data_IF_909515194076
#
_entry.id   IF_909515194076
#
_cell.length_a   1.000
_cell.length_b   1.000
_cell.length_c   1.000
_cell.angle_alpha   90.00
_cell.angle_beta   90.00
_cell.angle_gamma   90.00
#
_symmetry.space_group_name_H-M   'P 1'
#
loop_
_entity.id
_entity.type
_entity.pdbx_description
1 polymer ?
#
# COMPACT_ATOMS: atom_id res chain seq x y z
N UNK A 1 -12.16 -0.79 -7.33
CA UNK A 1 -12.69 -1.09 -6.70
C UNK A 1 -13.06 -1.47 -5.16
N UNK A 2 -13.70 -2.29 -4.52
CA UNK A 2 -14.31 -1.97 -2.97
C UNK A 2 -13.30 -1.20 -2.55
N UNK A 3 -11.90 -1.75 -1.86
CA UNK A 3 -10.58 -1.71 -0.92
C UNK A 3 -10.87 -0.08 -0.77
N UNK A 4 -10.06 0.25 -1.77
CA UNK A 4 -9.63 1.66 -2.42
C UNK A 4 -10.34 2.95 -1.54
N UNK A 5 -11.92 2.61 -1.63
CA UNK A 5 -12.95 3.38 -1.70
C UNK A 5 -13.12 3.63 0.42
N UNK A 6 -12.69 3.01 0.69
CA UNK A 6 -13.26 2.55 2.28
C UNK A 6 -11.99 3.13 2.60
N UNK A 7 -11.21 3.34 2.17
CA UNK A 7 -9.74 4.23 3.05
C UNK A 7 -9.80 5.78 2.71
N UNK A 8 -10.72 6.40 1.86
CA UNK A 8 -10.75 7.66 2.26
C UNK A 8 -9.29 8.61 1.85
N UNK A 9 -8.78 8.55 0.93
CA UNK A 9 -7.83 9.16 0.70
C UNK A 9 -7.54 10.25 -0.14
N UNK A 10 -6.68 11.36 0.80
CA UNK A 10 -6.53 12.55 0.49
C UNK A 10 -5.36 13.28 0.04
N UNK A 11 -5.48 13.82 -0.38
CA UNK A 11 -3.55 14.36 -1.59
C UNK A 11 -2.64 14.20 -0.88
N UNK A 12 -2.76 14.60 0.56
CA UNK A 12 -1.91 15.05 1.68
C UNK A 12 -1.51 14.22 2.86
N UNK A 13 -2.44 12.65 2.81
CA UNK A 13 -1.92 11.44 3.13
C UNK A 13 -0.53 10.93 2.91
N UNK A 14 -0.19 10.10 3.38
CA UNK A 14 0.79 9.03 3.64
C UNK A 14 0.00 7.84 3.42
N UNK A 15 0.29 7.17 2.16
CA UNK A 15 -0.60 5.65 2.09
C UNK A 15 0.51 4.98 1.73
N UNK A 16 0.42 3.79 2.52
CA UNK A 16 0.78 2.67 1.54
C UNK A 16 -0.07 1.39 1.75
N UNK A 17 0.01 0.62 0.37
CA UNK A 17 -0.32 -0.99 0.12
C UNK A 17 0.97 -2.17 -0.05
N UNK A 18 0.48 -2.83 1.08
CA UNK A 18 0.98 -3.61 1.72
C UNK A 18 1.63 -4.67 1.23
N UNK A 19 0.61 -5.12 -0.16
CA UNK A 19 0.47 -6.15 -0.78
C UNK A 19 0.11 -5.83 -2.54
N UNK A 20 0.81 -5.17 -3.44
CA UNK A 20 0.14 -3.81 -4.09
C UNK A 20 -0.18 -4.77 -5.44
N UNK A 21 0.65 -5.70 -5.80
CA UNK A 21 0.39 -6.27 -7.05
C UNK A 21 -0.44 -7.24 -7.12
N UNK A 22 -1.61 -6.97 -8.46
CA UNK A 22 -1.08 -6.40 -9.74
C UNK A 22 -0.66 -5.15 -10.26
N UNK A 23 -1.56 -4.35 -9.16
CA UNK A 23 -1.19 -2.69 -9.36
C UNK A 23 -2.57 -2.25 -8.95
N UNK A 24 -3.34 -2.91 -9.54
CA UNK A 24 -5.27 -1.75 -9.97
C UNK A 24 -5.90 -1.64 -8.54
N UNK A 25 -5.05 -1.67 -7.46
CA UNK A 25 -5.88 -0.70 -5.67
C UNK A 25 -4.88 0.35 -6.03
N UNK A 26 -3.70 -0.12 -6.18
CA UNK A 26 -2.32 1.21 -6.63
C UNK A 26 -2.77 1.99 -7.19
N UNK A 27 -3.52 1.60 -8.66
CA UNK A 27 -3.43 3.04 -9.16
C UNK A 27 -4.86 3.38 -8.94
N UNK A 28 -5.97 3.70 -8.83
CA UNK A 28 -7.10 4.02 -7.70
C UNK A 28 -6.13 4.69 -6.23
N UNK A 29 -5.47 4.29 -5.67
CA UNK A 29 -5.46 5.15 -4.53
C UNK A 29 -4.31 6.39 -4.67
N UNK A 30 -3.34 5.60 -6.45
CA UNK A 30 -2.69 6.96 -6.88
C UNK A 30 -3.38 8.12 -7.82
N UNK A 31 -4.27 7.89 -8.07
CA UNK A 31 -5.75 8.88 -8.73
C UNK A 31 -5.99 9.66 -7.55
N UNK A 32 -6.75 9.08 -6.28
CA UNK A 32 -7.33 9.40 -5.29
C UNK A 32 -6.23 10.38 -4.78
N UNK A 33 -5.01 10.62 -4.58
CA UNK A 33 -3.94 11.44 -4.15
C UNK A 33 -3.95 12.63 -4.92
N UNK A 34 -4.38 13.00 -6.68
CA UNK A 34 -3.98 13.50 -7.23
C UNK A 34 -5.58 14.02 -7.60
N UNK A 35 -6.82 13.84 -6.96
CA UNK A 35 -8.11 13.82 -6.99
C UNK A 35 -8.55 15.68 -7.03
N UNK A 36 -7.45 16.82 -6.48
CA UNK A 36 -7.50 17.44 -6.65
C UNK A 36 -6.60 18.51 -7.64
N UNK A 37 -5.56 18.00 -8.19
CA UNK A 37 -4.59 18.64 -9.09
C UNK A 37 -4.91 18.83 -10.10
N UNK A 38 -5.28 20.36 -9.97
CA UNK A 38 -6.05 20.56 -11.26
C UNK A 38 -5.35 20.96 -12.70
N UNK A 39 -5.52 20.91 -13.78
CA UNK A 39 -4.46 20.46 -15.38
C UNK A 39 -3.83 21.76 -15.51
N UNK A 40 -4.01 22.97 -14.87
CA UNK A 40 -3.26 23.88 -14.99
C UNK A 40 -2.12 24.39 -13.57
N UNK A 41 -1.76 23.17 -12.56
CA UNK A 41 -0.89 23.73 -11.47
C UNK A 41 0.07 22.28 -11.91
N UNK A 42 1.41 22.62 -12.29
CA UNK A 42 2.58 21.63 -11.70
C UNK A 42 2.82 21.35 -10.40
N UNK A 43 1.79 20.76 -9.59
CA UNK A 43 1.47 20.38 -8.36
C UNK A 43 1.82 19.48 -7.85
N UNK A 44 3.23 18.63 -7.30
CA UNK A 44 3.84 17.33 -6.94
C UNK A 44 2.46 17.33 -5.27
N UNK A 45 1.76 16.62 -5.48
CA UNK A 45 0.77 15.65 -4.33
C UNK A 45 1.73 15.99 -3.28
N UNK A 46 1.41 16.72 -2.23
CA UNK A 46 2.08 16.76 -0.86
C UNK A 46 1.84 15.53 0.10
N UNK A 47 1.19 14.34 -0.42
CA UNK A 47 1.18 12.92 -0.07
C UNK A 47 2.13 12.08 -0.41
N UNK A 48 2.49 10.74 -0.21
CA UNK A 48 2.77 9.52 -0.89
C UNK A 48 2.32 8.29 -0.94
N UNK A 49 2.40 7.67 -1.36
CA UNK A 49 2.07 6.61 -1.95
C UNK A 49 3.27 5.56 -1.81
N UNK A 50 3.36 4.44 -0.90
CA UNK A 50 4.76 3.33 -0.98
C UNK A 50 3.80 1.98 -1.72
N UNK A 51 3.98 1.33 -3.07
CA UNK A 51 3.48 0.36 -3.11
C UNK A 51 4.57 -0.56 -3.22
N UNK A 52 4.37 -1.64 -2.06
CA UNK A 52 5.14 -3.06 -1.52
C UNK A 52 4.38 -4.11 -2.56
N UNK A 53 5.72 -5.11 -2.64
CA UNK A 53 5.13 -6.28 -2.82
C UNK A 53 6.16 -7.57 -2.05
N UNK A 54 6.28 -8.43 -1.90
CA UNK A 54 7.40 -9.53 -1.98
C UNK A 54 7.77 -10.26 -2.73
N UNK A 55 6.87 -10.14 -4.22
CA UNK A 55 7.48 -11.41 -5.67
C UNK A 55 8.30 -10.01 -6.18
N UNK A 56 9.57 -9.94 -6.50
CA UNK A 56 10.01 -9.24 -7.52
C UNK A 56 9.52 -9.27 -8.80
N UNK A 57 9.12 -10.48 -9.78
CA UNK A 57 7.73 -10.55 -10.85
C UNK A 57 6.66 -9.69 -11.03
N UNK A 58 6.29 -9.62 -9.87
CA UNK A 58 4.78 -9.07 -9.35
C UNK A 58 4.84 -7.52 -9.25
N UNK A 59 5.82 -7.16 -8.18
CA UNK A 59 6.29 -5.79 -8.51
C UNK A 59 7.03 -5.08 -9.96
N UNK A 60 7.15 -5.59 -10.60
CA UNK A 60 7.77 -5.53 -11.92
C UNK A 60 6.69 -5.52 -12.79
N UNK A 61 5.49 -6.05 -12.81
CA UNK A 61 4.36 -5.56 -13.30
C UNK A 61 3.76 -4.12 -13.02
N UNK A 62 3.73 -4.27 -11.36
CA UNK A 62 3.09 -2.99 -10.46
C UNK A 62 3.89 -1.69 -11.49
N UNK A 63 5.37 -1.85 -11.57
CA UNK A 63 5.74 -0.52 -12.24
C UNK A 63 5.29 -0.37 -13.53
N UNK A 64 5.14 -1.54 -14.09
CA UNK A 64 4.46 -1.42 -15.57
C UNK A 64 3.10 -0.74 -15.78
N UNK A 65 2.71 -1.26 -14.85
CA UNK A 65 0.76 -1.11 -15.14
C UNK A 65 1.04 0.50 -14.19
N UNK A 66 1.95 0.87 -13.17
CA UNK A 66 2.08 2.51 -12.87
C UNK A 66 2.70 3.29 -14.08
N UNK A 67 3.22 3.26 -14.63
CA UNK A 67 4.47 3.72 -16.08
C UNK A 67 3.23 4.76 -16.24
N UNK A 68 1.62 4.12 -16.57
CA UNK A 68 0.40 5.40 -17.36
C UNK A 68 0.44 6.38 -16.65
N UNK A 69 0.18 6.09 -15.05
CA UNK A 69 0.25 7.67 -14.00
C UNK A 69 2.01 7.94 -13.25
N UNK A 70 2.27 8.49 -14.34
CA UNK A 70 3.28 8.66 -13.10
C UNK A 70 3.32 10.19 -12.60
N UNK A 71 3.77 9.65 -11.08
CA UNK A 71 4.01 10.55 -10.32
C UNK A 71 5.16 10.63 -9.20
N UNK A 72 5.56 11.75 -8.73
CA UNK A 72 6.53 11.88 -8.23
C UNK A 72 6.69 11.66 -6.84
N UNK A 73 5.17 11.14 -6.10
CA UNK A 73 4.51 11.10 -4.86
C UNK A 73 4.42 9.54 -5.05
N UNK A 74 4.80 8.85 -5.66
CA UNK A 74 5.07 7.29 -6.08
C UNK A 74 5.96 6.65 -5.96
N UNK A 75 5.85 5.53 -4.57
CA UNK A 75 7.59 4.50 -4.55
C UNK A 75 7.46 3.43 -5.03
N UNK A 76 7.88 2.47 -5.24
CA UNK A 76 7.79 0.77 -4.95
C UNK A 76 8.80 0.65 -4.48
N UNK A 77 8.23 -0.57 -3.50
CA UNK A 77 8.98 -1.61 -2.62
C UNK A 77 8.90 -2.64 -2.63
N UNK A 78 9.85 -3.32 -2.79
CA UNK A 78 10.34 -4.74 -2.54
C UNK A 78 10.35 -6.07 -1.18
N UNK A 79 9.77 -5.54 -0.02
CA UNK A 79 9.68 -6.41 0.56
C UNK A 79 8.81 -7.76 1.29
N UNK A 80 9.13 -8.02 2.45
CA UNK A 80 8.35 -8.87 3.12
C UNK A 80 7.11 -7.77 4.31
N UNK A 81 5.79 -8.16 3.72
CA UNK A 81 4.79 -6.84 4.52
C UNK A 81 4.76 -7.40 6.14
N UNK A 82 4.80 -8.35 6.47
CA UNK A 82 5.13 -9.28 7.89
C UNK A 82 6.39 -8.22 8.64
N UNK A 83 7.25 -8.09 7.82
CA UNK A 83 8.34 -7.33 8.30
C UNK A 83 8.56 -6.28 8.00
N UNK A 84 7.94 -5.40 7.28
CA UNK A 84 8.16 -4.22 6.26
C UNK A 84 9.30 -3.19 7.49
N UNK A 85 10.12 -2.58 7.11
CA UNK A 85 10.91 -1.89 7.98
C UNK A 85 10.40 -0.39 8.17
N UNK A 86 10.82 0.12 9.70
CA UNK A 86 10.31 1.17 10.44
C UNK A 86 11.31 2.09 9.64
N UNK A 87 10.31 2.64 8.59
CA UNK A 87 10.72 4.43 8.12
C UNK A 87 11.37 5.34 8.67
N UNK A 88 12.11 6.02 8.54
CA UNK A 88 12.35 7.74 9.23
C UNK A 88 12.58 8.46 8.64
N UNK A 89 11.36 9.72 8.74
CA UNK A 89 11.65 10.86 7.92
C UNK A 89 12.83 11.43 8.58
N UNK A 90 13.38 12.44 7.87
CA UNK A 90 14.77 13.39 8.22
C UNK A 90 14.12 14.38 7.97
N UNK A 91 13.17 15.70 8.87
CA UNK A 91 13.14 16.74 8.60
C UNK A 91 14.23 17.67 8.70
N UNK A 92 14.68 17.91 7.67
CA UNK A 92 15.74 19.20 7.11
C UNK A 92 14.87 20.62 7.27
N UNK A 93 14.81 21.55 8.14
CA UNK A 93 14.65 22.59 8.49
C UNK A 93 15.64 23.56 7.55
N UNK A 94 15.80 24.39 6.78
CA UNK A 94 16.75 25.02 6.85
C UNK A 94 17.18 26.22 7.32
N UNK A 95 16.12 26.55 8.37
CA UNK A 95 16.10 27.88 8.63
C UNK A 95 16.65 27.26 10.35
N UNK A 96 16.73 26.25 10.99
CA UNK A 96 17.54 25.69 12.34
C UNK A 96 18.53 24.52 12.19
N UNK A 97 19.56 25.37 12.40
CA UNK A 97 20.93 24.41 12.41
C UNK A 97 21.10 24.18 13.84
N UNK A 98 19.52 23.24 14.19
CA UNK A 98 20.13 22.26 15.79
C UNK A 98 18.62 21.10 15.51
N UNK A 99 19.88 20.07 15.29
CA UNK A 99 19.04 18.44 15.71
C UNK A 99 18.13 17.97 14.65
N UNK A 100 18.96 17.19 13.42
CA UNK A 100 18.54 16.38 13.18
C UNK A 100 17.60 15.18 14.05
N UNK A 101 16.59 15.25 14.18
CA UNK A 101 15.21 14.34 14.84
C UNK A 101 14.78 13.90 13.66
N UNK A 102 15.15 12.37 13.76
CA UNK A 102 14.95 11.09 13.00
C UNK A 102 13.63 10.83 13.52
N UNK A 103 12.58 11.10 12.93
CA UNK A 103 10.99 10.16 13.75
C UNK A 103 10.68 9.58 12.92
N UNK A 104 10.19 8.67 13.34
CA UNK A 104 9.66 7.70 12.71
C UNK A 104 8.36 7.91 11.68
N UNK A 105 8.55 8.08 10.74
CA UNK A 105 7.38 7.79 9.34
C UNK A 105 6.19 6.99 9.67
N UNK A 106 5.06 7.63 9.61
CA UNK A 106 3.77 6.59 10.56
C UNK A 106 2.78 7.13 9.07
N UNK A 107 1.56 6.06 8.84
CA UNK A 107 0.82 6.39 7.48
C UNK A 107 0.03 6.65 7.90
N UNK A 108 -1.29 7.69 7.57
CA UNK A 108 -2.34 8.16 7.65
C UNK A 108 -3.09 6.84 6.89
N UNK A 109 -2.91 6.36 5.70
CA UNK A 109 -4.22 5.68 5.41
C UNK A 109 -3.02 3.96 4.87
N UNK A 110 -3.49 2.80 5.20
CA UNK A 110 -3.18 1.50 5.25
C UNK A 110 -3.71 0.61 4.08
N UNK A 111 -3.87 0.01 3.18
CA UNK A 111 -3.98 -0.73 2.28
C UNK A 111 -3.70 -2.46 2.83
N UNK A 112 -4.50 -3.22 3.44
CA UNK A 112 -4.06 -4.42 3.51
C UNK A 112 -4.75 -5.19 2.36
N UNK A 113 -4.79 -5.29 1.43
CA UNK A 113 -4.91 -6.62 0.56
C UNK A 113 -4.38 -7.81 0.65
N UNK A 114 -4.54 -8.81 1.54
CA UNK A 114 -3.34 -9.56 2.35
C UNK A 114 -3.57 -11.18 1.69
N UNK A 115 -2.37 -11.86 0.82
CA UNK A 115 -2.46 -12.45 0.04
C UNK A 115 -3.25 -13.76 0.57
N UNK A 116 -4.40 -14.47 0.12
CA UNK A 116 -5.87 -15.43 0.80
C UNK A 116 -5.63 -16.14 0.08
N UNK A 117 -6.46 -17.93 0.48
CA UNK A 117 -6.87 -18.79 -0.21
C UNK A 117 -7.43 -18.57 -1.86
N UNK A 118 -7.67 -17.50 -2.52
CA UNK A 118 -8.15 -16.99 -3.40
C UNK A 118 -9.98 -17.55 -3.75
N UNK A 119 -10.61 -18.57 -3.03
CA UNK A 119 -11.86 -18.54 -2.79
C UNK A 119 -12.53 -17.80 -3.43
N UNK A 120 -12.84 -16.79 -3.02
CA UNK A 120 -13.59 -15.43 -3.79
C UNK A 120 -13.65 -15.66 -5.17
N UNK A 121 -12.58 -15.72 -6.01
CA UNK A 121 -12.32 -15.92 -7.12
C UNK A 121 -12.82 -17.58 -8.34
N UNK A 122 -13.35 -17.85 -7.01
CA UNK A 122 -14.18 -19.34 -8.35
C UNK A 122 -14.63 -18.95 -9.30
N UNK A 123 -15.54 -17.84 -9.29
CA UNK A 123 -16.32 -17.78 -10.64
C UNK A 123 -14.96 -17.14 -12.06
N UNK A 124 -14.08 -16.66 -11.78
CA UNK A 124 -13.27 -16.09 -12.77
C UNK A 124 -11.87 -17.41 -12.69
N UNK A 125 -12.03 -17.79 -11.55
CA UNK A 125 -10.43 -18.79 -12.07
C UNK A 125 -11.04 -20.65 -11.56
N UNK A 126 -12.14 -21.21 -12.56
CA UNK A 126 -12.12 -22.47 -11.89
C UNK A 126 -11.66 -23.56 -11.58
N UNK A 127 -10.00 -23.44 -11.82
CA UNK A 127 -9.05 -24.30 -11.53
C UNK A 127 -8.98 -24.09 -9.94
N UNK A 128 -9.21 -23.06 -9.43
CA UNK A 128 -9.06 -23.19 -7.94
C UNK A 128 -10.32 -24.02 -7.17
N UNK A 129 -11.19 -24.61 -7.82
CA UNK A 129 -11.97 -25.61 -6.69
C UNK A 129 -11.46 -27.05 -7.54
N UNK A 130 -10.62 -27.23 -8.23
CA UNK A 130 -10.32 -28.77 -8.25
C UNK A 130 -9.35 -28.47 -7.20
N UNK A 131 -8.41 -27.51 -6.76
CA UNK A 131 -7.35 -27.62 -5.70
C UNK A 131 -7.14 -27.16 -4.73
N UNK A 132 -8.45 -26.30 -4.34
CA UNK A 132 -8.56 -25.47 -3.23
C UNK A 132 -8.94 -26.71 -2.11
N UNK A 133 -7.97 -26.28 -0.56
CA UNK A 133 -8.53 -27.27 0.47
C UNK A 133 -8.51 -26.27 1.66
N UNK A 134 -9.50 -26.82 2.36
CA UNK A 134 -8.96 -25.81 3.77
C UNK A 134 -7.71 -25.81 4.19
N UNK A 135 -6.72 -26.41 4.12
CA UNK A 135 -5.31 -26.22 4.63
C UNK A 135 -4.82 -25.06 4.09
N UNK A 136 -5.54 -24.90 2.94
CA UNK A 136 -4.51 -23.17 2.19
C UNK A 136 -5.34 -21.95 2.93
N UNK A 137 -6.05 -22.05 2.90
CA UNK A 137 -6.77 -21.09 3.97
C UNK A 137 -6.40 -20.80 5.87
N UNK A 138 -5.95 -21.57 5.93
CA UNK A 138 -5.67 -22.04 7.24
C UNK A 138 -3.46 -21.45 7.34
N UNK A 139 -3.07 -22.19 6.58
CA UNK A 139 -1.67 -21.74 6.23
C UNK A 139 -1.51 -20.17 5.89
N UNK A 140 -2.42 -18.95 5.44
CA UNK A 140 -2.05 -18.32 5.25
C UNK A 140 -2.49 -17.36 6.27
N UNK A 141 -3.46 -17.82 7.20
CA UNK A 141 -3.97 -16.80 8.25
C UNK A 141 -3.04 -16.35 9.34
N UNK A 142 -2.15 -17.20 9.32
CA UNK A 142 -1.01 -17.03 10.28
C UNK A 142 -0.07 -15.87 9.78
N UNK A 143 0.63 -15.29 8.55
CA UNK A 143 0.77 -14.70 7.46
C UNK A 143 -0.20 -13.21 7.90
N UNK A 144 -1.79 -13.21 7.21
CA UNK A 144 -2.30 -12.33 7.18
C UNK A 144 -2.49 -11.66 8.78
N UNK A 145 -2.54 -12.13 9.97
CA UNK A 145 -2.47 -11.29 11.18
C UNK A 145 -1.01 -11.04 11.67
N UNK A 146 0.21 -11.41 10.89
CA UNK A 146 1.32 -10.65 11.01
C UNK A 146 1.27 -9.18 10.37
N UNK A 147 1.03 -9.57 9.36
CA UNK A 147 0.96 -8.12 7.97
C UNK A 147 0.32 -7.15 8.60
N UNK A 148 -1.05 -7.70 9.57
CA UNK A 148 -1.71 -6.69 9.89
C UNK A 148 -1.27 -6.31 11.05
N UNK A 149 -0.97 -7.09 11.99
CA UNK A 149 0.09 -6.40 13.01
C UNK A 149 0.88 -5.27 12.71
N UNK A 150 1.74 -5.60 11.83
CA UNK A 150 2.94 -4.88 11.26
C UNK A 150 2.27 -3.63 10.59
N UNK A 151 1.27 -3.66 9.99
CA UNK A 151 0.17 -2.31 9.84
C UNK A 151 -0.23 -1.28 10.90
N UNK A 152 -0.89 -1.76 11.65
CA UNK A 152 -1.27 -1.45 12.98
C UNK A 152 -0.09 -0.46 14.29
N UNK A 153 1.41 -1.00 13.94
CA UNK A 153 2.54 -0.55 14.27
C UNK A 153 2.88 1.10 13.42
N UNK A 154 2.78 0.75 11.90
CA UNK A 154 2.62 2.26 11.19
C UNK A 154 2.04 2.82 11.09
N UNK A 155 0.72 2.37 11.32
CA UNK A 155 -0.50 3.49 11.74
C UNK A 155 -0.28 5.01 12.48
N UNK A 156 -0.51 6.51 11.83
CA UNK A 156 -0.19 7.35 12.53
C UNK A 156 -1.51 6.92 13.65
N UNK A 157 -1.85 7.79 14.73
CA UNK A 157 -3.20 8.16 15.71
C UNK A 157 -4.15 8.29 14.51
N UNK A 158 -5.17 8.06 14.53
CA UNK A 158 -6.54 8.12 13.74
C UNK A 158 -6.69 8.11 12.46
N UNK A 159 -5.23 7.16 12.20
CA UNK A 159 -5.34 6.85 10.73
C UNK A 159 -6.11 5.76 10.79
N UNK A 160 -6.42 5.43 9.07
CA UNK A 160 -7.59 4.33 8.58
C UNK A 160 -6.53 3.50 8.01
N UNK A 161 -7.14 2.10 8.59
CA UNK A 161 -6.78 0.68 7.85
C UNK A 161 -7.34 -0.17 6.77
N UNK A 162 -7.44 -0.51 6.14
CA UNK A 162 -8.76 -1.67 5.60
C UNK A 162 -7.65 -2.78 4.96
N UNK A 163 -8.58 -3.25 5.34
CA UNK A 163 -8.03 -5.05 5.51
C UNK A 163 -8.76 -5.65 4.53
N UNK A 164 -7.95 -6.60 3.47
CA UNK A 164 -9.22 -7.12 2.47
C UNK A 164 -8.51 -8.37 1.99
N UNK A 165 -9.43 -9.58 1.53
CA UNK A 165 -9.06 -11.20 1.01
C UNK A 165 -9.75 -11.26 -0.02
#
# INVERSE_FOLDING_TARGET
>A
MLPPLFLDVQPHHKVIDMCAAPGSKTAQLLEALHAHDTATATSIPPGLLIANDSDSRRSHLLIHQSARLPSPAFMVTNLDASIFPVLRSVSTDPRRSVKKTSSQLLFDRILCDVPCSGDGTLRKNIGIWKRWQPMDGNGLHGLQIRILQRAMRMLEPDGRIVYST
#
